data_IF_558487421377
#
_entry.id   IF_558487421377
#
_cell.length_a   1.000
_cell.length_b   1.000
_cell.length_c   1.000
_cell.angle_alpha   90.00
_cell.angle_beta   90.00
_cell.angle_gamma   90.00
#
_symmetry.space_group_name_H-M   'P 1'
#
loop_
_entity.id
_entity.type
_entity.pdbx_description
1 polymer ?
#
# COMPACT_ATOMS: atom_id res chain seq x y z
N UNK A 1 -0.26 24.17 -1.63
CA UNK A 1 -0.39 22.97 -2.76
C UNK A 1 0.34 21.43 -2.58
N UNK A 2 1.45 21.66 -1.27
CA UNK A 2 1.93 20.08 -0.87
C UNK A 2 0.90 19.41 0.11
N UNK A 3 -0.55 20.42 0.73
CA UNK A 3 -1.50 19.87 1.63
C UNK A 3 -2.36 18.96 1.28
N UNK A 4 -2.37 18.52 -0.19
CA UNK A 4 -3.57 17.88 -1.10
C UNK A 4 -2.62 16.13 -0.60
N UNK A 5 -1.24 16.03 -0.84
CA UNK A 5 -0.61 14.87 -0.46
C UNK A 5 -0.52 14.02 0.71
N UNK A 6 -1.17 15.04 1.54
CA UNK A 6 -1.20 14.66 3.09
C UNK A 6 -2.14 13.43 3.19
N UNK A 7 -3.56 13.87 2.52
CA UNK A 7 -5.09 13.35 2.90
C UNK A 7 -4.90 11.68 1.91
N UNK A 8 -4.28 11.62 0.99
CA UNK A 8 -4.41 10.64 0.19
C UNK A 8 -3.13 9.47 0.14
N UNK A 9 -2.01 9.69 0.92
CA UNK A 9 -1.06 8.35 1.33
C UNK A 9 -1.54 7.85 2.69
N UNK A 10 -2.46 7.97 3.31
CA UNK A 10 -3.14 7.43 4.54
C UNK A 10 -3.99 6.25 4.08
N UNK A 11 -3.01 4.97 3.52
CA UNK A 11 -3.33 3.90 3.12
C UNK A 11 -4.65 3.67 4.48
N UNK A 12 -5.94 3.35 3.89
CA UNK A 12 -6.83 2.84 4.37
C UNK A 12 -6.25 1.38 4.94
N UNK A 13 -6.00 1.17 5.82
CA UNK A 13 -5.33 0.07 6.81
C UNK A 13 -6.64 -1.09 6.19
N UNK A 14 -6.49 -2.26 5.43
CA UNK A 14 -7.15 -3.09 4.81
C UNK A 14 -6.99 -3.95 6.53
N UNK A 15 -8.43 -3.89 7.11
CA UNK A 15 -8.23 -4.81 8.44
C UNK A 15 -8.98 -5.52 7.82
N UNK A 16 -8.93 -6.88 7.05
CA UNK A 16 -9.65 -8.27 6.85
C UNK A 16 -10.51 -8.15 8.00
N UNK A 17 -12.04 -7.67 8.06
CA UNK A 17 -12.71 -8.29 9.18
C UNK A 17 -12.85 -9.43 9.11
N UNK A 18 -11.81 -10.59 8.46
CA UNK A 18 -11.76 -11.54 8.83
C UNK A 18 -12.03 -12.16 10.87
N UNK A 19 -11.34 -11.37 11.21
CA UNK A 19 -11.09 -11.41 13.35
C UNK A 19 -11.87 -11.59 13.40
N UNK A 20 -13.26 -11.29 13.26
CA UNK A 20 -14.38 -11.36 14.21
C UNK A 20 -15.35 -12.63 13.46
N UNK A 21 -15.01 -13.26 12.86
CA UNK A 21 -15.94 -14.09 12.12
C UNK A 21 -15.03 -15.98 12.60
N UNK A 22 -13.59 -15.69 12.26
CA UNK A 22 -13.27 -17.11 12.51
C UNK A 22 -12.98 -17.07 14.25
N UNK A 23 -12.93 -16.09 15.08
CA UNK A 23 -12.61 -16.53 16.40
C UNK A 23 -14.10 -16.39 17.24
N UNK A 24 -14.39 -16.83 16.96
CA UNK A 24 -16.12 -16.63 17.77
C UNK A 24 -16.29 -18.13 18.36
N UNK A 25 -14.73 -18.91 18.16
CA UNK A 25 -14.92 -20.33 18.74
C UNK A 25 -14.04 -20.33 20.03
N UNK A 26 -13.64 -19.27 20.70
CA UNK A 26 -13.13 -19.32 21.93
C UNK A 26 -14.03 -19.38 23.35
N UNK A 27 -14.74 -20.42 23.39
CA UNK A 27 -15.35 -21.20 24.18
C UNK A 27 -15.59 -22.70 24.20
N UNK A 28 -15.42 -23.37 25.13
CA UNK A 28 -14.89 -24.69 24.64
C UNK A 28 -16.17 -25.79 24.81
N UNK A 29 -17.29 -25.68 24.47
CA UNK A 29 -18.40 -26.84 23.88
C UNK A 29 -17.72 -27.67 22.37
N UNK A 30 -17.72 -29.24 22.31
CA UNK A 30 -17.50 -29.73 21.39
C UNK A 30 -18.38 -29.09 20.17
N UNK A 31 -17.65 -28.90 19.17
CA UNK A 31 -17.93 -28.74 17.94
C UNK A 31 -18.70 -29.48 17.55
N UNK A 32 -20.15 -29.33 17.14
CA UNK A 32 -21.34 -30.27 16.66
C UNK A 32 -21.83 -29.55 15.78
N UNK A 33 -22.08 -30.69 14.89
CA UNK A 33 -22.83 -30.32 13.32
C UNK A 33 -24.13 -31.67 13.16
N UNK A 34 -24.83 -30.95 12.04
CA UNK A 34 -25.88 -32.21 11.61
C UNK A 34 -25.89 -31.71 10.33
N UNK A 35 -25.66 -33.10 9.75
CA UNK A 35 -25.97 -33.08 7.97
C UNK A 35 -27.31 -32.44 7.83
N UNK A 36 -27.74 -31.53 6.48
CA UNK A 36 -28.94 -30.87 5.74
C UNK A 36 -28.91 -31.02 4.58
N UNK A 37 -30.33 -31.55 4.08
CA UNK A 37 -30.27 -30.68 2.99
C UNK A 37 -30.28 -29.64 2.55
N UNK A 38 -29.91 -28.98 1.83
CA UNK A 38 -29.85 -27.10 1.49
C UNK A 38 -29.40 -26.71 0.06
N UNK A 39 -30.06 -25.14 -0.24
CA UNK A 39 -30.15 -24.97 -2.01
C UNK A 39 -29.40 -24.10 -1.99
N UNK A 40 -28.56 -23.74 -0.71
CA UNK A 40 -27.34 -22.29 -0.61
C UNK A 40 -26.03 -23.12 -1.14
N UNK A 41 -25.77 -24.28 -0.94
CA UNK A 41 -24.28 -25.04 -1.57
C UNK A 41 -24.65 -26.00 -2.41
N UNK A 42 -23.80 -25.82 -4.00
CA UNK A 42 -24.15 -26.64 -4.97
C UNK A 42 -23.18 -27.33 -5.09
N UNK A 43 -23.49 -28.84 -4.93
CA UNK A 43 -22.34 -29.78 -5.41
C UNK A 43 -21.09 -29.66 -6.47
N UNK A 44 -22.30 -29.23 -7.21
CA UNK A 44 -21.27 -28.88 -9.08
C UNK A 44 -20.58 -27.80 -8.65
N UNK A 45 -20.70 -26.41 -7.78
CA UNK A 45 -19.39 -25.86 -7.35
C UNK A 45 -18.14 -26.31 -6.61
N UNK A 46 -18.74 -27.99 -5.70
CA UNK A 46 -17.49 -28.26 -5.15
C UNK A 46 -16.51 -29.40 -6.10
N UNK A 47 -17.31 -29.47 -6.96
CA UNK A 47 -16.65 -30.26 -8.43
C UNK A 47 -15.54 -29.07 -9.09
N UNK A 48 -16.06 -27.98 -9.13
CA UNK A 48 -15.63 -27.19 -9.68
C UNK A 48 -14.00 -26.71 -8.85
N UNK A 49 -14.18 -26.51 -7.60
CA UNK A 49 -13.28 -25.94 -6.58
C UNK A 49 -11.96 -27.17 -6.36
N UNK A 50 -12.63 -28.43 -6.68
CA UNK A 50 -11.36 -29.30 -6.88
C UNK A 50 -11.03 -29.56 -8.26
N UNK A 51 -11.11 -28.97 -9.38
CA UNK A 51 -10.56 -28.83 -10.72
C UNK A 51 -9.91 -27.43 -10.26
N UNK A 52 -10.00 -26.56 -9.45
CA UNK A 52 -9.20 -25.15 -9.45
C UNK A 52 -7.71 -25.34 -8.34
N UNK A 53 -8.61 -25.92 -7.17
CA UNK A 53 -7.36 -26.04 -6.54
C UNK A 53 -7.10 -27.88 -6.46
N UNK A 54 -5.48 -27.53 -5.84
CA UNK A 54 -4.89 -28.90 -5.99
C UNK A 54 -5.34 -29.64 -4.15
N UNK A 55 -5.23 -31.03 -4.21
CA UNK A 55 -4.97 -31.56 -3.31
C UNK A 55 -4.05 -30.91 -2.25
N UNK A 56 -4.28 -30.94 -0.62
CA UNK A 56 -3.05 -30.81 -0.12
C UNK A 56 -2.45 -32.03 -0.10
N UNK A 57 -0.81 -31.46 -0.08
CA UNK A 57 -0.28 -32.74 -0.44
C UNK A 57 0.54 -33.55 1.23
N UNK A 58 -0.06 -34.06 1.86
CA UNK A 58 -0.34 -34.33 2.84
C UNK A 58 -0.88 -36.15 2.68
N UNK A 59 -0.44 -36.70 4.11
CA UNK A 59 -0.77 -38.31 3.96
C UNK A 59 -2.66 -38.59 4.81
N UNK A 60 -3.32 -37.60 4.95
CA UNK A 60 -4.75 -37.42 5.56
C UNK A 60 -5.75 -38.18 4.73
N UNK A 61 -6.16 -39.24 5.22
CA UNK A 61 -6.98 -39.81 4.50
C UNK A 61 -8.34 -39.16 4.16
N UNK A 62 -8.89 -38.30 3.41
CA UNK A 62 -9.87 -37.52 3.07
C UNK A 62 -11.39 -38.29 2.63
N UNK A 63 -12.77 -38.03 2.92
CA UNK A 63 -13.41 -38.56 2.57
C UNK A 63 -14.81 -37.07 1.97
N UNK A 64 -15.27 -37.05 1.18
CA UNK A 64 -16.59 -36.13 1.05
C UNK A 64 -17.89 -36.08 1.56
N UNK A 65 -18.47 -35.33 2.44
CA UNK A 65 -19.12 -35.54 2.75
C UNK A 65 -20.51 -34.36 2.61
N UNK A 66 -21.62 -35.01 2.80
CA UNK A 66 -22.89 -33.90 2.87
C UNK A 66 -23.30 -32.07 3.07
N UNK A 67 -23.91 -31.62 3.17
CA UNK A 67 -23.90 -30.02 3.58
C UNK A 67 -23.86 -30.72 5.32
N UNK A 68 -22.99 -30.04 6.09
CA UNK A 68 -22.95 -29.87 7.55
C UNK A 68 -23.16 -28.80 7.67
N UNK A 69 -24.45 -28.55 9.12
CA UNK A 69 -24.46 -27.20 9.62
C UNK A 69 -23.97 -27.46 10.98
N UNK A 70 -23.02 -26.42 10.96
CA UNK A 70 -22.13 -25.73 12.61
C UNK A 70 -23.61 -25.54 13.72
N UNK A 71 -23.76 -25.11 15.03
CA UNK A 71 -24.38 -25.05 15.91
C UNK A 71 -24.49 -23.18 14.97
N UNK A 72 -23.05 -22.63 15.30
CA UNK A 72 -23.23 -21.31 14.53
C UNK A 72 -23.90 -21.12 13.12
N UNK A 73 -24.92 -22.15 12.89
CA UNK A 73 -25.49 -21.63 11.84
C UNK A 73 -24.52 -21.58 10.61
N UNK A 74 -22.88 -21.74 10.81
CA UNK A 74 -22.40 -22.06 9.43
C UNK A 74 -22.63 -23.67 8.79
N UNK A 75 -22.76 -23.64 7.48
CA UNK A 75 -22.67 -24.42 6.43
C UNK A 75 -21.26 -24.78 5.48
N UNK A 76 -20.78 -25.99 5.86
CA UNK A 76 -19.66 -26.44 5.18
C UNK A 76 -20.28 -27.54 3.92
N UNK A 77 -20.06 -27.71 3.24
CA UNK A 77 -19.81 -28.89 2.03
C UNK A 77 -18.39 -29.23 1.30
N UNK A 78 -17.94 -30.64 2.00
CA UNK A 78 -16.27 -30.75 1.29
C UNK A 78 -15.78 -31.88 1.84
N UNK A 79 -14.76 -31.64 1.81
CA UNK A 79 -13.75 -32.93 2.49
C UNK A 79 -13.25 -32.40 3.74
N UNK A 80 -13.58 -34.19 4.43
CA UNK A 80 -13.24 -34.12 5.52
C UNK A 80 -12.16 -35.18 6.03
N UNK A 81 -11.39 -34.73 7.13
CA UNK A 81 -10.64 -36.05 7.68
C UNK A 81 -10.83 -37.37 7.85
N UNK A 82 -11.13 -38.99 7.59
CA UNK A 82 -11.91 -39.22 8.01
C UNK A 82 -11.70 -39.75 9.44
N UNK A 83 -10.44 -39.54 9.90
CA UNK A 83 -10.17 -40.05 11.64
C UNK A 83 -10.58 -38.98 12.38
N UNK A 84 -9.93 -37.52 12.28
CA UNK A 84 -10.31 -36.92 13.15
C UNK A 84 -11.81 -35.72 13.06
N UNK A 85 -12.60 -35.94 12.30
CA UNK A 85 -13.37 -35.91 11.59
C UNK A 85 -13.70 -34.20 11.52
N UNK A 86 -12.58 -33.69 11.08
CA UNK A 86 -12.14 -32.37 11.08
C UNK A 86 -12.03 -31.78 9.61
N UNK A 87 -12.91 -30.67 9.10
CA UNK A 87 -12.39 -30.33 7.58
C UNK A 87 -11.22 -29.91 7.47
N UNK A 88 -10.53 -30.81 6.00
CA UNK A 88 -9.99 -31.04 5.52
C UNK A 88 -9.91 -31.39 4.12
N UNK A 89 -8.82 -30.70 3.53
CA UNK A 89 -8.93 -31.26 1.91
C UNK A 89 -9.47 -29.88 1.29
N UNK A 90 -10.52 -29.90 0.38
CA UNK A 90 -11.27 -28.83 -0.26
C UNK A 90 -12.28 -28.86 0.01
N UNK A 91 -13.32 -26.83 -0.12
CA UNK A 91 -14.49 -27.24 0.40
C UNK A 91 -15.17 -26.44 0.55
N UNK A 92 -16.07 -25.82 0.80
CA UNK A 92 -17.10 -24.36 0.87
C UNK A 92 -17.87 -24.31 2.22
N UNK A 93 -17.31 -23.23 2.60
CA UNK A 93 -18.09 -22.70 3.79
C UNK A 93 -18.92 -21.26 3.43
N UNK A 94 -20.24 -21.33 4.25
CA UNK A 94 -21.07 -20.54 4.02
C UNK A 94 -21.27 -19.59 5.26
N UNK A 95 -21.42 -18.80 5.77
CA UNK A 95 -21.33 -17.82 7.17
C UNK A 95 -23.14 -17.21 6.48
N UNK A 96 -23.47 -17.05 8.28
CA UNK A 96 -24.92 -16.31 8.28
C UNK A 96 -25.28 -15.04 7.49
N UNK A 97 -24.58 -14.40 7.11
CA UNK A 97 -24.42 -13.25 6.83
C UNK A 97 -24.37 -13.32 4.99
N UNK A 98 -24.12 -14.49 5.12
CA UNK A 98 -23.60 -15.05 3.05
C UNK A 98 -22.38 -14.78 2.89
N UNK A 99 -21.71 -14.60 3.42
CA UNK A 99 -19.90 -14.53 3.39
C UNK A 99 -19.34 -16.22 3.22
N UNK A 100 -18.57 -16.40 1.83
CA UNK A 100 -18.85 -17.80 1.13
C UNK A 100 -16.71 -17.72 1.30
N UNK A 101 -16.39 -18.70 1.70
CA UNK A 101 -14.98 -19.30 1.43
C UNK A 101 -15.25 -20.61 0.53
N UNK A 102 -14.24 -20.51 -0.50
CA UNK A 102 -14.11 -21.77 -1.30
C UNK A 102 -12.25 -22.34 -1.68
N UNK A 103 -12.49 -23.41 -1.18
CA UNK A 103 -10.67 -23.27 -1.37
C UNK A 103 -10.42 -24.69 0.08
N UNK A 104 -9.15 -24.62 0.16
CA UNK A 104 -8.46 -25.95 0.92
C UNK A 104 -8.54 -25.61 2.27
N UNK A 105 -8.22 -26.68 3.01
CA UNK A 105 -8.87 -26.75 4.51
C UNK A 105 -7.88 -27.47 5.04
N UNK A 106 -7.44 -27.49 5.75
CA UNK A 106 -6.46 -28.17 6.87
C UNK A 106 -6.88 -28.49 8.78
N UNK A 107 -7.18 -29.29 9.21
CA UNK A 107 -7.69 -29.74 10.86
C UNK A 107 -8.65 -28.27 10.74
N UNK A 108 -9.33 -28.30 10.48
CA UNK A 108 -10.59 -27.75 10.83
C UNK A 108 -10.83 -25.99 10.56
N UNK A 109 -9.06 -25.52 9.32
CA UNK A 109 -8.81 -24.25 9.28
C UNK A 109 -8.72 -24.05 7.91
N UNK A 110 -9.06 -22.70 7.39
CA UNK A 110 -8.70 -22.69 5.51
C UNK A 110 -6.95 -22.42 5.80
N UNK A 111 -6.86 -23.48 4.57
CA UNK A 111 -5.32 -23.51 4.47
C UNK A 111 -4.50 -23.75 3.01
N UNK A 112 -3.34 -23.02 2.65
CA UNK A 112 -3.04 -23.72 0.85
C UNK A 112 -3.94 -22.63 -0.10
N UNK A 113 -4.50 -22.52 -0.94
CA UNK A 113 -5.36 -22.27 -1.67
C UNK A 113 -6.93 -21.67 -1.68
N UNK A 114 -7.31 -20.43 -1.51
CA UNK A 114 -8.64 -20.56 -1.17
C UNK A 114 -8.78 -19.15 -1.93
N UNK A 115 -10.39 -18.80 -2.21
CA UNK A 115 -11.11 -17.31 -2.17
C UNK A 115 -12.07 -17.28 -1.02
N UNK A 116 -12.36 -16.12 -0.40
CA UNK A 116 -13.14 -15.59 0.19
C UNK A 116 -14.12 -14.71 -0.75
N UNK A 117 -15.03 -14.97 -0.74
CA UNK A 117 -16.01 -13.55 -0.68
C UNK A 117 -16.56 -12.96 0.56
N UNK A 118 -16.69 -11.71 0.63
CA UNK A 118 -17.27 -11.04 1.87
C UNK A 118 -18.65 -10.57 1.79
N UNK A 119 -19.52 -10.28 2.85
CA UNK A 119 -20.52 -10.08 3.06
C UNK A 119 -20.85 -8.65 1.82
N UNK A 120 -20.03 -8.05 1.82
CA UNK A 120 -20.23 -6.12 1.43
C UNK A 120 -19.86 -6.52 0.43
N UNK A 121 -19.31 -7.91 -0.49
CA UNK A 121 -18.54 -8.03 -2.06
C UNK A 121 -17.25 -7.62 -2.18
N UNK A 122 -16.34 -7.78 -1.00
CA UNK A 122 -14.94 -7.58 -0.78
C UNK A 122 -14.17 -9.13 -1.29
N UNK A 123 -13.72 -8.87 -2.14
CA UNK A 123 -13.46 -10.85 -2.53
C UNK A 123 -11.27 -10.48 -1.99
N UNK A 124 -11.41 -11.79 -1.46
CA UNK A 124 -9.65 -12.04 -0.99
C UNK A 124 -10.07 -13.52 -2.22
N UNK A 125 -8.32 -13.74 -2.84
CA UNK A 125 -8.36 -14.98 -3.50
C UNK A 125 -6.30 -15.06 -3.64
N UNK A 126 -6.34 -16.30 -2.66
CA UNK A 126 -4.75 -16.32 -2.94
C UNK A 126 -4.35 -17.31 -1.57
N UNK A 127 -3.18 -17.55 -1.16
CA UNK A 127 -2.77 -18.25 0.09
C UNK A 127 -3.20 -18.09 1.35
N UNK A 128 -3.67 -19.35 1.69
CA UNK A 128 -3.86 -19.40 3.57
C UNK A 128 -3.42 -19.65 3.85
N UNK A 129 -3.35 -19.62 5.49
CA UNK A 129 -2.42 -20.18 6.77
C UNK A 129 -2.89 -20.01 8.04
N UNK A 130 -3.86 -20.98 8.56
CA UNK A 130 -4.76 -20.91 10.11
C UNK A 130 -5.64 -20.02 9.81
N UNK A 131 -6.92 -20.07 8.70
CA UNK A 131 -7.10 -18.91 8.21
C UNK A 131 -6.96 -17.63 7.87
N UNK A 132 -5.74 -17.02 7.90
CA UNK A 132 -5.32 -15.95 7.44
C UNK A 132 -4.53 -16.18 6.25
N UNK A 133 -5.03 -14.70 5.38
CA UNK A 133 -4.32 -14.18 4.31
C UNK A 133 -3.11 -14.53 4.49
N UNK A 134 -2.04 -15.60 3.96
CA UNK A 134 -0.45 -15.32 4.27
C UNK A 134 0.21 -16.07 2.92
N UNK A 135 1.06 -15.32 2.19
CA UNK A 135 1.80 -15.33 1.11
C UNK A 135 1.08 -14.50 -0.17
N UNK A 136 0.96 -15.46 -1.65
CA UNK A 136 0.62 -14.13 -2.14
C UNK A 136 -0.74 -14.38 -2.49
N UNK A 137 -1.42 -13.12 -2.67
CA UNK A 137 -2.83 -13.14 -2.89
C UNK A 137 -3.54 -11.66 -3.53
N UNK A 138 -4.61 -11.93 -4.12
CA UNK A 138 -5.21 -10.82 -4.48
C UNK A 138 -6.48 -9.96 -3.80
N UNK A 139 -6.68 -9.28 -3.16
CA UNK A 139 -7.76 -8.37 -2.73
C UNK A 139 -8.45 -7.49 -3.96
N UNK A 140 -9.87 -7.89 -3.78
CA UNK A 140 -10.34 -6.74 -4.33
C UNK A 140 -11.73 -6.13 -3.30
N UNK A 141 -11.39 -4.50 -3.49
CA UNK A 141 -12.54 -4.30 -2.77
C UNK A 141 -13.66 -3.85 -3.05
N UNK A 142 -14.85 -3.78 -2.77
CA UNK A 142 -16.12 -3.49 -3.41
C UNK A 142 -16.24 -1.91 -4.10
N UNK A 143 -15.49 -1.55 -3.25
CA UNK A 143 -15.26 0.20 -4.02
C UNK A 143 -14.46 0.12 -5.29
N UNK A 144 -13.81 -0.99 -5.93
CA UNK A 144 -12.79 -1.04 -7.11
C UNK A 144 -11.69 -1.08 -6.96
N UNK A 145 -11.20 -0.60 -5.34
CA UNK A 145 -9.73 -0.32 -5.07
C UNK A 145 -8.97 -2.17 -5.19
N UNK A 146 -8.21 -2.50 -5.56
CA UNK A 146 -7.57 -3.83 -5.87
C UNK A 146 -5.95 -3.73 -5.54
N UNK A 147 -5.77 -4.98 -4.63
CA UNK A 147 -4.65 -5.14 -3.87
C UNK A 147 -3.89 -5.79 -4.67
N UNK A 148 -2.66 -6.73 -4.91
CA UNK A 148 -1.74 -7.73 -5.67
C UNK A 148 -0.61 -7.99 -5.14
N UNK A 149 -0.41 -8.93 -4.13
CA UNK A 149 1.14 -9.03 -3.51
C UNK A 149 1.32 -10.06 -2.61
N UNK A 150 2.40 -9.65 -1.61
CA UNK A 150 2.34 -11.02 -0.15
C UNK A 150 1.64 -10.66 0.73
N UNK A 151 1.04 -11.10 1.36
CA UNK A 151 0.28 -11.26 2.74
C UNK A 151 1.16 -11.86 3.77
N UNK A 152 1.01 -11.51 4.88
CA UNK A 152 1.52 -12.39 6.48
C UNK A 152 0.41 -11.75 7.06
N UNK A 153 -0.09 -12.90 8.17
CA UNK A 153 -1.06 -12.82 8.81
C UNK A 153 -2.11 -12.06 9.05
N UNK A 154 -3.09 -11.57 7.56
CA UNK A 154 -3.80 -10.80 7.21
C UNK A 154 -3.77 -9.43 7.31
N UNK A 155 -2.54 -8.76 6.87
CA UNK A 155 -1.86 -7.67 6.39
C UNK A 155 -0.74 -8.29 4.88
N UNK A 156 -1.03 -6.86 4.80
CA UNK A 156 0.11 -6.59 3.27
C UNK A 156 1.51 -6.60 3.61
N UNK A 157 2.65 -7.59 3.16
CA UNK A 157 3.40 -7.30 3.48
C UNK A 157 4.56 -7.65 2.72
N UNK A 158 5.99 -7.07 2.31
CA UNK A 158 6.50 -7.22 1.29
C UNK A 158 6.17 -6.42 -0.19
N UNK A 159 6.39 -7.26 -0.91
CA UNK A 159 6.09 -6.78 -2.52
C UNK A 159 4.67 -6.84 -2.95
N UNK A 160 4.25 -5.74 -3.28
CA UNK A 160 3.23 -5.34 -3.47
C UNK A 160 2.25 -4.49 -4.97
N UNK A 161 1.51 -4.34 -4.97
CA UNK A 161 0.94 -3.42 -6.02
C UNK A 161 -0.55 -2.88 -5.44
N UNK A 162 -0.67 -1.70 -5.41
CA UNK A 162 -2.23 -1.31 -4.98
C UNK A 162 -2.90 -0.33 -6.11
N UNK A 163 -4.34 -0.26 -6.28
CA UNK A 163 -4.86 0.60 -7.48
C UNK A 163 -5.96 1.07 -7.25
N UNK A 164 -6.36 1.82 -7.18
CA UNK A 164 -7.61 3.01 -6.88
C UNK A 164 -8.28 2.88 -8.21
N UNK A 165 -9.74 3.23 -7.90
CA UNK A 165 -10.71 3.53 -9.12
C UNK A 165 -10.02 4.56 -9.64
N UNK A 166 -9.54 5.94 -9.31
CA UNK A 166 -9.48 6.96 -10.08
C UNK A 166 -7.91 6.94 -10.89
N UNK A 167 -7.23 5.66 -11.17
CA UNK A 167 -6.16 5.27 -11.73
C UNK A 167 -4.66 5.59 -11.27
N UNK A 168 -4.94 6.23 -9.58
CA UNK A 168 -3.75 6.26 -8.73
C UNK A 168 -3.36 4.76 -8.02
N UNK A 169 -2.30 4.48 -8.05
CA UNK A 169 -1.69 3.32 -7.91
C UNK A 169 -0.23 3.80 -7.01
N UNK A 170 -0.16 2.62 -6.13
CA UNK A 170 1.60 2.08 -5.37
C UNK A 170 1.67 0.75 -5.75
N UNK A 171 3.09 0.90 -6.47
CA UNK A 171 4.21 -0.26 -6.27
C UNK A 171 5.03 -0.20 -5.31
N UNK A 172 5.42 -1.12 -4.68
CA UNK A 172 6.52 -1.66 -3.72
C UNK A 172 6.58 -2.06 -2.48
N UNK A 173 6.91 -1.78 -1.16
CA UNK A 173 7.44 -2.78 -0.07
C UNK A 173 6.72 -2.29 0.86
N UNK A 174 5.82 -3.54 2.05
CA UNK A 174 4.99 -3.07 2.69
C UNK A 174 5.33 -4.32 3.89
N UNK A 175 5.11 -3.48 5.08
CA UNK A 175 5.58 -4.13 5.98
C UNK A 175 4.13 -4.10 7.16
N UNK A 176 3.51 -4.83 7.75
CA UNK A 176 2.56 -4.98 8.79
C UNK A 176 1.32 -3.99 7.94
N UNK A 177 0.89 -4.38 7.09
CA UNK A 177 0.35 -3.46 5.87
C UNK A 177 0.24 -1.68 5.86
N UNK A 178 1.35 -1.72 6.22
CA UNK A 178 1.63 0.35 5.77
C UNK A 178 2.83 -0.04 4.64
N UNK A 179 3.15 0.94 3.94
CA UNK A 179 3.75 1.49 2.75
C UNK A 179 5.49 1.55 3.41
N UNK A 180 6.27 0.80 2.70
CA UNK A 180 7.78 0.74 3.82
C UNK A 180 8.89 0.75 2.69
N UNK A 181 10.15 0.95 2.80
CA UNK A 181 11.25 0.60 1.99
C UNK A 181 10.69 1.41 0.49
N UNK A 182 11.21 1.06 -0.67
CA UNK A 182 11.25 1.81 -1.67
C UNK A 182 9.76 0.95 -2.73
N UNK A 183 9.29 2.28 -3.05
CA UNK A 183 7.99 2.18 -4.10
C UNK A 183 7.65 3.86 -4.95
N UNK A 184 7.02 3.22 -5.53
CA UNK A 184 6.33 4.05 -6.85
C UNK A 184 5.17 4.81 -6.53
N UNK A 185 4.47 5.78 -6.53
CA UNK A 185 2.97 6.25 -6.29
C UNK A 185 2.78 7.19 -7.44
N UNK A 186 2.00 7.06 -8.20
CA UNK A 186 1.59 7.60 -8.83
C UNK A 186 -0.20 7.91 -8.60
N UNK A 187 -0.27 9.29 -8.55
CA UNK A 187 -1.54 9.80 -8.27
C UNK A 187 -2.52 10.12 -9.57
N UNK A 188 -3.38 10.56 -9.65
CA UNK A 188 -4.48 10.37 -10.28
C UNK A 188 -4.56 11.81 -11.49
N UNK A 189 -3.46 12.94 -11.08
CA UNK A 189 -3.53 14.15 -11.62
C UNK A 189 -2.00 13.72 -12.65
N UNK A 190 -1.31 12.70 -12.59
CA UNK A 190 -0.12 11.95 -13.26
C UNK A 190 0.97 12.25 -12.87
N UNK A 191 0.88 13.26 -11.54
CA UNK A 191 2.31 13.46 -11.07
C UNK A 191 2.56 11.95 -10.07
N UNK A 192 4.46 11.55 -10.20
CA UNK A 192 4.61 10.43 -9.62
C UNK A 192 5.65 10.83 -8.76
N UNK A 193 6.10 9.69 -7.72
CA UNK A 193 6.83 10.10 -6.76
C UNK A 193 7.70 8.52 -6.95
N UNK A 194 8.85 8.42 -7.06
CA UNK A 194 9.73 7.06 -6.82
C UNK A 194 10.90 7.54 -5.93
N UNK A 195 10.73 6.47 -4.88
CA UNK A 195 11.70 6.93 -3.39
C UNK A 195 11.41 5.93 -2.52
N UNK A 196 11.94 6.39 -1.03
CA UNK A 196 11.74 5.88 -0.26
C UNK A 196 10.21 6.31 0.35
N UNK A 197 9.99 4.70 1.71
CA UNK A 197 8.29 5.52 2.22
C UNK A 197 8.88 5.05 3.40
N UNK A 198 8.40 5.24 4.58
CA UNK A 198 8.64 5.02 6.46
C UNK A 198 6.97 5.09 6.82
N UNK A 199 6.17 4.16 6.79
CA UNK A 199 4.83 4.62 7.75
C UNK A 199 4.05 4.67 6.94
N UNK A 200 3.74 4.49 5.80
CA UNK A 200 3.08 5.37 4.75
C UNK A 200 3.13 6.46 4.42
N UNK A 201 4.15 7.45 4.91
CA UNK A 201 4.78 8.55 4.21
C UNK A 201 5.89 8.63 3.12
N UNK A 202 6.13 9.59 2.43
CA UNK A 202 7.21 9.63 1.64
C UNK A 202 8.51 10.18 2.86
N UNK A 203 9.10 9.73 2.77
CA UNK A 203 11.11 9.75 3.47
C UNK A 203 12.06 9.32 2.47
N UNK A 204 12.61 9.66 4.02
CA UNK A 204 14.41 9.12 2.71
C UNK A 204 14.68 10.17 1.49
N UNK A 205 15.31 9.48 0.58
CA UNK A 205 15.75 9.67 -0.73
C UNK A 205 14.62 9.71 -1.87
N UNK A 206 14.03 10.73 -2.57
CA UNK A 206 13.28 9.72 -3.52
C UNK A 206 13.27 11.28 -5.38
N UNK A 207 12.37 11.09 -6.19
CA UNK A 207 12.11 11.73 -7.10
C UNK A 207 10.63 11.82 -7.28
N UNK A 208 10.22 13.53 -7.43
CA UNK A 208 8.94 13.35 -7.44
C UNK A 208 8.83 14.54 -8.80
N UNK A 209 7.56 13.82 -9.74
CA UNK A 209 7.81 14.62 -10.84
C UNK A 209 5.91 15.31 -10.52
N UNK A 210 6.17 16.61 -10.66
CA UNK A 210 4.77 16.81 -10.59
C UNK A 210 3.80 16.99 -11.98
N UNK A 211 2.59 16.64 -12.06
CA UNK A 211 1.59 16.65 -13.46
C UNK A 211 1.99 17.82 -14.33
N UNK A 212 2.46 19.19 -13.45
CA UNK A 212 3.17 20.24 -14.19
C UNK A 212 4.15 20.23 -15.07
N UNK A 213 4.92 18.85 -14.80
CA UNK A 213 6.18 19.39 -15.44
C UNK A 213 7.33 19.69 -14.24
N UNK A 214 7.39 20.00 -13.28
CA UNK A 214 8.15 20.68 -11.97
C UNK A 214 8.71 19.03 -11.83
N UNK A 215 10.38 19.41 -11.60
CA UNK A 215 10.63 18.05 -10.55
C UNK A 215 11.17 18.53 -9.00
N UNK A 216 11.20 17.56 -8.09
CA UNK A 216 12.04 17.50 -6.95
C UNK A 216 13.06 16.03 -7.00
N UNK A 217 14.33 16.36 -6.47
CA UNK A 217 15.69 15.30 -6.48
C UNK A 217 15.68 15.74 -5.21
N UNK A 218 15.55 14.90 -3.83
CA UNK A 218 15.77 14.89 -2.63
C UNK A 218 15.65 14.31 -1.80
N UNK A 219 15.87 14.86 -0.71
CA UNK A 219 15.73 14.35 0.81
C UNK A 219 14.17 14.72 1.01
N UNK A 220 13.90 13.93 1.97
CA UNK A 220 11.83 13.49 2.42
C UNK A 220 12.16 13.78 3.83
N UNK A 221 10.98 14.05 4.50
CA UNK A 221 10.68 13.61 5.70
C UNK A 221 9.38 13.52 6.12
N UNK A 222 8.42 13.07 6.35
CA UNK A 222 7.12 12.61 6.70
C UNK A 222 6.52 13.82 5.64
N UNK A 223 6.65 13.39 4.51
CA UNK A 223 6.12 13.97 2.89
C UNK A 223 6.61 15.53 2.55
N UNK A 224 7.40 15.63 4.03
CA UNK A 224 7.60 17.36 3.52
C UNK A 224 9.56 17.08 2.71
N UNK A 225 9.35 18.42 2.21
CA UNK A 225 10.89 18.38 1.13
C UNK A 225 11.95 18.81 2.55
N UNK A 226 12.98 18.39 3.13
CA UNK A 226 13.85 18.04 3.97
C UNK A 226 15.25 18.21 3.43
N UNK A 227 16.48 18.54 4.20
CA UNK A 227 18.02 18.08 3.79
C UNK A 227 18.27 18.72 2.52
N UNK A 228 19.01 18.31 1.66
CA UNK A 228 19.41 18.27 0.10
C UNK A 228 18.10 18.31 -0.71
N UNK A 229 17.86 18.91 -1.76
CA UNK A 229 17.38 18.45 -3.02
C UNK A 229 17.71 19.35 -4.64
N UNK A 230 17.20 19.07 -5.51
CA UNK A 230 17.29 20.14 -6.57
C UNK A 230 16.04 19.99 -7.17
N UNK A 231 15.11 21.24 -7.51
CA UNK A 231 14.21 21.60 -8.16
C UNK A 231 14.29 21.88 -9.14
N UNK A 232 13.85 21.53 -9.90
CA UNK A 232 13.89 21.90 -11.48
C UNK A 232 12.06 22.14 -12.07
N UNK A 233 12.02 23.67 -12.77
CA UNK A 233 11.00 24.05 -13.10
C UNK A 233 10.50 23.69 -14.42
N UNK A 234 9.47 23.63 -15.54
CA UNK A 234 9.33 23.33 -16.94
C UNK A 234 10.12 24.57 -17.40
N UNK A 235 9.85 25.80 -16.82
CA UNK A 235 10.67 26.95 -17.41
C UNK A 235 12.54 27.28 -17.82
N UNK A 236 12.56 25.88 -16.97
CA UNK A 236 14.62 26.44 -17.22
C UNK A 236 14.88 26.83 -15.74
N UNK A 237 14.17 27.39 -14.69
CA UNK A 237 14.60 27.70 -13.48
C UNK A 237 14.84 26.84 -12.57
N UNK A 238 16.47 26.63 -11.97
CA UNK A 238 16.83 25.08 -11.11
C UNK A 238 17.41 25.91 -9.55
N UNK A 239 16.77 25.37 -8.61
CA UNK A 239 17.01 25.16 -7.47
C UNK A 239 18.06 24.35 -6.68
N UNK A 240 18.95 23.96 -6.20
CA UNK A 240 19.95 23.06 -5.55
C UNK A 240 20.69 24.03 -4.09
N UNK A 241 20.15 23.08 -2.95
CA UNK A 241 20.30 23.69 -2.16
C UNK A 241 19.52 22.89 -0.72
N UNK A 242 19.33 23.16 0.23
CA UNK A 242 19.11 23.43 1.85
C UNK A 242 17.19 23.57 1.25
N UNK A 243 16.89 21.99 2.11
CA UNK A 243 15.41 22.71 2.35
C UNK A 243 15.07 22.15 4.19
N UNK A 244 13.82 23.05 4.40
CA UNK A 244 13.41 22.72 5.61
C UNK A 244 11.78 22.67 5.77
N UNK A 245 11.28 21.80 5.93
CA UNK A 245 9.88 22.05 6.16
C UNK A 245 8.87 22.53 4.76
N UNK A 246 9.59 21.93 3.11
CA UNK A 246 8.90 22.32 2.08
C UNK A 246 9.63 23.72 1.66
N UNK A 247 10.65 24.48 2.50
CA UNK A 247 10.93 25.55 2.02
C UNK A 247 12.22 25.90 1.92
N UNK A 248 13.17 26.31 0.95
CA UNK A 248 14.32 26.91 0.99
C UNK A 248 14.79 27.15 2.07
N UNK A 249 15.97 26.73 2.74
CA UNK A 249 16.46 27.09 4.08
C UNK A 249 18.12 27.09 3.92
N UNK A 250 19.23 27.60 4.67
CA UNK A 250 20.50 27.43 4.48
C UNK A 250 21.17 27.79 3.83
N UNK A 251 21.85 27.31 2.85
CA UNK A 251 22.64 27.67 1.78
C UNK A 251 21.57 26.55 0.34
N UNK A 252 21.73 27.72 -0.72
CA UNK A 252 21.78 26.94 -1.88
C UNK A 252 21.98 27.98 -3.13
N UNK A 253 21.92 27.46 -4.46
CA UNK A 253 22.16 28.40 -5.54
C UNK A 253 21.11 28.26 -6.04
N UNK A 254 20.39 28.97 -6.87
CA UNK A 254 19.42 29.30 -7.75
C UNK A 254 19.70 29.69 -9.15
N UNK A 255 19.41 29.35 -10.03
CA UNK A 255 19.47 29.77 -11.66
C UNK A 255 18.46 29.72 -12.42
N UNK A 256 18.48 30.89 -13.24
CA UNK A 256 17.88 31.33 -14.18
C UNK A 256 17.82 31.01 -15.61
N UNK A 257 16.69 30.62 -16.27
CA UNK A 257 16.82 30.56 -17.98
C UNK A 257 17.72 31.26 -18.40
N UNK A 258 18.13 33.06 -18.48
CA UNK A 258 18.49 33.62 -18.84
C UNK A 258 20.13 33.57 -18.18
N UNK A 259 20.64 32.80 -17.69
CA UNK A 259 22.02 32.34 -17.12
C UNK A 259 22.52 33.35 -15.74
N UNK A 260 21.92 33.68 -15.26
CA UNK A 260 22.22 34.59 -14.16
C UNK A 260 22.11 33.29 -12.67
N UNK A 261 22.35 34.19 -11.72
CA UNK A 261 22.30 32.78 -10.95
C UNK A 261 22.27 33.50 -9.27
N UNK A 262 22.14 33.24 -8.30
CA UNK A 262 22.51 33.28 -7.19
C UNK A 262 22.63 31.83 -6.49
N UNK A 263 23.77 32.69 -5.54
CA UNK A 263 24.62 31.69 -4.56
C UNK A 263 24.57 31.91 -2.75
N UNK A 264 23.87 31.86 -2.21
CA UNK A 264 24.20 32.05 -0.49
C UNK A 264 23.21 31.61 0.10
N UNK A 265 22.46 32.47 0.97
CA UNK A 265 21.78 31.68 2.45
C UNK A 265 20.09 32.20 1.84
N UNK A 266 19.39 31.35 2.35
CA UNK A 266 18.22 31.07 2.14
C UNK A 266 17.18 30.97 3.32
N UNK A 267 15.98 31.64 3.91
CA UNK A 267 15.35 31.99 5.11
C UNK A 267 13.79 31.89 4.42
N UNK A 268 13.22 30.55 5.03
CA UNK A 268 11.59 30.65 4.74
C UNK A 268 11.68 30.54 3.33
N UNK A 269 12.36 30.07 2.05
CA UNK A 269 12.02 30.30 1.10
C UNK A 269 12.34 31.55 0.31
N UNK A 270 12.98 32.27 0.47
CA UNK A 270 13.37 33.45 0.10
C UNK A 270 15.62 33.77 0.30
N UNK A 271 15.70 34.35 -0.59
CA UNK A 271 17.23 34.95 0.15
C UNK A 271 17.21 35.81 0.80
N UNK A 272 18.20 35.21 1.59
CA UNK A 272 18.11 36.28 3.16
C UNK A 272 20.15 36.10 3.28
N UNK A 273 20.51 36.91 4.45
CA UNK A 273 21.71 37.21 4.44
C UNK A 273 22.92 37.55 3.41
N UNK A 274 23.79 36.64 3.35
CA UNK A 274 25.09 36.70 2.40
C UNK A 274 25.03 36.40 1.32
N UNK A 275 24.77 36.74 0.50
CA UNK A 275 25.26 35.91 -1.05
C UNK A 275 25.40 36.73 -2.17
N UNK A 276 26.09 36.30 -3.70
CA UNK A 276 26.50 36.70 -4.50
C UNK A 276 25.67 36.33 -5.79
N UNK A 277 25.45 37.26 -6.60
CA UNK A 277 24.75 37.37 -7.58
C UNK A 277 25.69 37.33 -8.94
N UNK A 278 25.29 36.71 -9.72
CA UNK A 278 25.77 36.51 -11.13
C UNK A 278 25.11 37.22 -12.17
N UNK A 279 25.98 37.97 -12.92
CA UNK A 279 24.66 38.82 -14.43
C UNK A 279 25.76 38.04 -15.66
N UNK A 280 25.36 37.05 -16.06
CA UNK A 280 25.85 36.65 -17.53
C UNK A 280 26.41 37.89 -18.63
N UNK A 281 25.56 38.61 -18.72
CA UNK A 281 25.88 39.86 -19.61
C UNK A 281 27.23 40.73 -19.21
N UNK A 282 27.65 40.92 -17.43
CA UNK A 282 28.91 41.65 -16.68
C UNK A 282 29.69 39.92 -16.75
N UNK A 283 29.19 38.94 -16.71
CA UNK A 283 30.48 37.85 -16.23
C UNK A 283 31.01 37.78 -14.98
N UNK A 284 30.65 38.70 -14.01
CA UNK A 284 30.88 38.85 -12.65
C UNK A 284 29.75 38.12 -11.78
N UNK A 285 30.43 37.62 -10.77
CA UNK A 285 29.69 38.10 -9.18
C UNK A 285 30.13 38.88 -8.73
N UNK A 286 29.05 39.52 -7.93
CA UNK A 286 28.14 40.34 -7.17
C UNK A 286 28.10 40.03 -5.44
N UNK A 287 29.25 40.15 -4.73
CA UNK A 287 28.63 39.65 -3.15
C UNK A 287 27.60 41.18 -2.71
N UNK A 288 26.38 40.74 -1.52
CA UNK A 288 25.49 41.53 -1.60
C UNK A 288 24.63 41.16 -0.42
N UNK A 289 23.80 41.52 0.17
CA UNK A 289 23.08 41.68 1.18
C UNK A 289 21.42 41.02 1.01
N UNK A 290 20.84 40.34 1.79
CA UNK A 290 19.51 40.00 1.18
C UNK A 290 18.80 40.11 2.50
N UNK A 291 17.78 40.43 2.55
CA UNK A 291 16.51 40.43 3.70
C UNK A 291 15.23 40.10 3.18
N UNK A 292 15.11 38.60 2.77
CA UNK A 292 13.64 38.32 2.65
C UNK A 292 13.01 38.41 1.43
N UNK A 293 14.28 38.07 0.44
CA UNK A 293 13.91 38.05 -0.92
C UNK A 293 14.57 39.35 -1.68
N UNK A 294 14.67 40.77 -0.70
CA UNK A 294 15.05 41.91 -1.28
C UNK A 294 16.45 41.96 -1.34
N UNK A 295 17.10 42.54 -1.90
CA UNK A 295 19.10 42.70 -1.62
C UNK A 295 18.91 44.61 -1.21
N UNK A 296 19.40 44.61 -0.29
CA UNK A 296 19.60 45.47 0.67
C UNK A 296 20.90 46.46 -0.09
N UNK A 297 22.01 45.91 0.14
CA UNK A 297 23.56 46.89 -0.45
C UNK A 297 24.11 45.39 -1.28
N UNK A 298 24.80 46.21 -2.32
CA UNK A 298 26.27 45.41 -2.60
C UNK A 298 27.18 45.84 -1.67
N UNK A 299 28.44 44.44 -0.76
CA UNK A 299 29.41 44.48 0.04
C UNK A 299 30.13 44.74 -1.09
N UNK A 300 30.86 45.85 -1.46
CA UNK A 300 32.44 46.18 -2.27
C UNK A 300 33.62 45.27 -0.80
N UNK A 301 34.32 44.42 -2.13
CA UNK A 301 35.17 44.41 -1.30
C UNK A 301 36.53 45.18 -0.70
#
# INVERSE_FOLDING_TARGET
MLIRLQSRIRGRIFRLKLKQKLNNNEGEEPITYTFIETDKIDKKELEEIKMIYPPLNDDIEVEERGPAQFNNKVIYLGEWDKKNNLRHGRGIQIWLDGAKFSGCWKNGKACGKGKLVHADGDVYEGDWVDDKPSGYGKYKHSDGTEYEGFWKDDKQHGKGKEIWPDGTFYEGEYVEGKKQGYGVFKWADNSIYKGEFVNNNIHGKGIYKFSDGREYNGEWKDNKLEGKGVFIWPDGRKYTGDYKNDKKEGYGIFEWPDGKKYRGEWKNGKQHGVGEYFDPTQEVWKKGMWNYGKRKCWIND
#
